data_IF_025310550228
#
_entry.id   IF_025310550228
#
_cell.length_a   1.000
_cell.length_b   1.000
_cell.length_c   1.000
_cell.angle_alpha   90.00
_cell.angle_beta   90.00
_cell.angle_gamma   90.00
#
_symmetry.space_group_name_H-M   'P 1'
#
loop_
_entity.id
_entity.type
_entity.pdbx_description
1 polymer ?
#
# COMPACT_ATOMS: atom_id res chain seq x y z
N UNK A 1 1.71 14.92 28.79
CA UNK A 1 0.88 13.82 29.25
C UNK A 1 1.35 13.21 28.14
N UNK A 2 2.24 11.71 28.34
CA UNK A 2 3.20 11.24 27.36
C UNK A 2 2.07 9.91 26.98
N UNK A 3 0.65 9.97 26.20
CA UNK A 3 -0.05 9.21 25.81
C UNK A 3 0.68 8.12 24.61
N UNK A 4 1.39 6.92 25.82
CA UNK A 4 1.91 5.42 25.25
C UNK A 4 0.72 4.90 24.20
N UNK A 5 0.51 5.21 22.95
CA UNK A 5 -0.01 4.46 22.53
C UNK A 5 0.20 3.29 22.07
N UNK A 6 -0.40 1.75 22.21
CA UNK A 6 -0.16 0.99 22.49
C UNK A 6 0.99 0.59 21.12
N UNK A 7 1.75 -0.53 21.22
CA UNK A 7 2.31 -1.29 20.02
C UNK A 7 2.22 -1.79 18.90
N UNK A 8 0.36 -2.22 18.61
CA UNK A 8 -0.09 -2.30 18.03
C UNK A 8 -1.64 -2.47 18.12
N UNK A 9 -2.37 -1.69 17.36
CA UNK A 9 -3.93 -2.01 17.85
C UNK A 9 -4.36 -3.48 17.94
N UNK A 10 -5.01 -4.24 18.58
CA UNK A 10 -5.58 -5.81 18.80
C UNK A 10 -6.37 -6.30 17.20
N UNK A 11 -6.55 -5.25 16.42
CA UNK A 11 -7.52 -4.47 15.28
C UNK A 11 -6.42 -4.75 14.12
N UNK A 12 -5.62 -4.20 14.26
CA UNK A 12 -4.23 -4.26 13.54
C UNK A 12 -3.94 -5.99 13.82
N UNK A 13 -3.31 -6.58 14.51
CA UNK A 13 -3.00 -7.57 14.99
C UNK A 13 -3.91 -9.21 14.11
N UNK A 14 -5.54 -8.73 14.09
CA UNK A 14 -6.17 -9.69 13.38
C UNK A 14 -6.14 -9.74 12.11
N UNK A 15 -6.10 -8.29 11.11
CA UNK A 15 -5.75 -8.02 10.22
C UNK A 15 -4.27 -8.15 9.71
N UNK A 16 -3.38 -8.36 10.07
CA UNK A 16 -1.78 -9.07 9.82
C UNK A 16 -2.00 -10.51 9.93
N UNK A 17 -2.92 -11.23 11.17
CA UNK A 17 -3.12 -12.48 10.70
C UNK A 17 -3.90 -12.85 9.21
N UNK A 18 -4.71 -11.95 8.91
CA UNK A 18 -5.53 -12.76 7.91
C UNK A 18 -4.45 -12.19 6.79
N UNK A 19 -3.49 -11.16 5.87
CA UNK A 19 -2.18 -11.29 5.30
C UNK A 19 -1.48 -12.34 5.42
N UNK A 20 -1.34 -12.85 6.71
CA UNK A 20 -0.06 -14.13 6.99
C UNK A 20 -0.92 -15.55 6.60
N UNK A 21 -2.10 -15.57 6.70
CA UNK A 21 -2.88 -16.73 5.90
C UNK A 21 -3.36 -16.62 4.22
N UNK A 22 -3.30 -15.03 4.50
CA UNK A 22 -3.24 -15.36 2.78
C UNK A 22 -1.75 -15.53 2.30
N UNK A 23 -0.95 -15.15 3.12
CA UNK A 23 0.58 -15.60 2.08
C UNK A 23 0.92 -17.00 2.34
N UNK A 24 0.26 -18.03 3.66
CA UNK A 24 0.50 -19.34 3.27
C UNK A 24 -0.35 -19.46 2.09
N UNK A 25 -1.64 -18.92 1.69
CA UNK A 25 -2.42 -19.70 0.42
C UNK A 25 -1.56 -19.39 -0.62
N UNK A 26 -0.66 -18.23 -0.69
CA UNK A 26 -0.28 -17.78 -2.26
C UNK A 26 1.12 -19.03 -2.18
N UNK A 27 1.47 -19.38 -1.25
CA UNK A 27 2.51 -20.33 -1.01
C UNK A 27 2.44 -21.28 -1.95
N UNK A 28 1.53 -21.54 -0.90
CA UNK A 28 0.45 -23.03 -1.26
C UNK A 28 0.11 -23.58 -2.79
N UNK A 29 -0.17 -22.43 -3.77
CA UNK A 29 -0.42 -22.43 -5.18
C UNK A 29 0.84 -21.76 -6.33
N UNK A 30 1.63 -21.25 -5.43
CA UNK A 30 2.87 -20.42 -6.46
C UNK A 30 4.30 -20.96 -6.11
N UNK A 31 3.94 -21.46 -5.06
CA UNK A 31 5.73 -21.95 -4.18
C UNK A 31 6.91 -20.70 -3.69
N UNK A 32 7.60 -20.80 -3.37
CA UNK A 32 8.46 -19.45 -3.77
C UNK A 32 8.64 -18.56 -4.87
N UNK A 33 8.86 -17.19 -5.10
CA UNK A 33 8.93 -16.49 -5.80
C UNK A 33 9.60 -15.64 -5.84
N UNK A 34 10.85 -15.46 -7.02
CA UNK A 34 11.96 -14.34 -6.90
C UNK A 34 12.29 -13.97 -8.00
N UNK A 35 11.11 -12.68 -8.99
CA UNK A 35 11.30 -12.23 -9.91
C UNK A 35 11.90 -11.15 -9.87
N UNK A 36 12.49 -10.41 -10.96
CA UNK A 36 13.11 -9.35 -11.09
C UNK A 36 12.14 -8.28 -10.83
N UNK A 37 12.81 -7.02 -9.98
CA UNK A 37 11.54 -6.17 -9.45
C UNK A 37 10.21 -5.52 -11.13
N UNK A 38 11.57 -5.43 -11.83
CA UNK A 38 10.75 -4.47 -13.17
C UNK A 38 10.56 -2.94 -12.55
N UNK A 39 10.72 -2.25 -11.80
CA UNK A 39 10.51 -0.91 -11.49
C UNK A 39 11.64 -0.14 -11.85
N UNK A 40 11.50 1.22 -11.29
CA UNK A 40 12.12 2.12 -12.23
C UNK A 40 11.73 3.20 -12.60
N UNK A 41 11.87 4.42 -12.84
CA UNK A 41 11.14 5.85 -12.87
C UNK A 41 10.88 5.75 -14.88
N UNK A 42 11.83 5.30 -15.29
CA UNK A 42 11.27 5.22 -17.22
C UNK A 42 10.47 4.20 -17.54
N UNK A 43 10.06 2.77 -16.70
CA UNK A 43 9.23 2.21 -16.62
C UNK A 43 7.90 2.60 -16.88
N UNK A 44 7.54 1.72 -18.14
CA UNK A 44 5.80 2.04 -18.89
C UNK A 44 4.58 0.92 -17.55
N UNK A 45 3.63 1.88 -16.27
CA UNK A 45 3.28 1.49 -15.60
C UNK A 45 1.56 1.66 -16.31
N UNK A 46 1.24 2.11 -17.44
CA UNK A 46 -0.30 2.54 -17.85
C UNK A 46 -0.34 2.46 -19.26
N UNK A 47 -1.02 1.55 -20.08
CA UNK A 47 -1.41 1.75 -21.56
C UNK A 47 -1.30 2.95 -22.40
N UNK A 48 -1.38 3.94 -21.58
CA UNK A 48 -1.40 5.54 -22.30
C UNK A 48 0.24 6.02 -21.89
N UNK A 49 1.18 5.01 -22.35
CA UNK A 49 2.99 5.38 -21.68
C UNK A 49 2.81 6.32 -20.77
N UNK A 50 2.90 6.28 -19.63
CA UNK A 50 3.09 6.85 -18.44
C UNK A 50 4.00 6.08 -17.88
N UNK A 51 5.65 7.07 -18.14
CA UNK A 51 6.56 6.64 -17.03
C UNK A 51 5.97 6.61 -15.42
N UNK A 52 6.77 5.34 -14.68
CA UNK A 52 6.57 5.32 -13.36
C UNK A 52 6.58 6.71 -12.91
N UNK A 53 7.48 7.39 -12.83
CA UNK A 53 7.56 8.78 -12.31
C UNK A 53 6.54 9.99 -12.61
N UNK A 54 6.04 9.92 -13.89
CA UNK A 54 5.02 10.44 -14.29
C UNK A 54 3.74 10.57 -13.40
N UNK A 55 3.47 9.28 -13.35
CA UNK A 55 2.42 8.15 -13.09
C UNK A 55 2.61 8.71 -11.35
N UNK A 56 3.83 8.17 -10.07
CA UNK A 56 3.64 8.84 -9.25
C UNK A 56 3.36 10.60 -8.83
N UNK A 57 4.24 10.98 -9.61
CA UNK A 57 4.08 12.82 -9.41
C UNK A 57 2.25 13.20 -9.53
N UNK A 58 2.26 12.49 -10.41
CA UNK A 58 0.03 12.57 -10.51
C UNK A 58 -0.46 12.32 -9.08
N UNK A 59 -0.12 10.59 -9.61
CA UNK A 59 -0.94 10.30 -8.03
C UNK A 59 -0.63 11.27 -6.63
N UNK A 60 0.61 11.83 -6.46
CA UNK A 60 0.80 12.53 -5.27
C UNK A 60 0.44 14.05 -5.47
N UNK A 61 0.33 14.92 -6.73
CA UNK A 61 -0.22 15.82 -7.06
C UNK A 61 -1.65 15.78 -6.62
N UNK A 62 -2.92 14.69 -7.41
CA UNK A 62 -4.11 14.88 -7.05
C UNK A 62 -4.35 13.93 -5.88
N UNK A 63 -3.66 13.53 -4.77
CA UNK A 63 -4.08 12.88 -3.56
C UNK A 63 -4.20 14.19 -2.64
N UNK A 64 -2.62 15.42 -2.68
CA UNK A 64 -2.63 16.17 -2.17
C UNK A 64 -3.47 17.57 -2.61
N UNK A 65 -4.12 17.30 -3.66
CA UNK A 65 -4.87 17.82 -4.17
C UNK A 65 -6.82 17.88 -3.27
N UNK A 66 -7.01 16.62 -3.41
CA UNK A 66 -7.86 15.97 -2.81
C UNK A 66 -7.91 16.02 -1.42
N UNK A 67 -6.71 15.93 -0.42
CA UNK A 67 -6.86 16.00 0.89
C UNK A 67 -6.96 17.52 1.04
N UNK A 68 -6.41 18.65 0.26
CA UNK A 68 -6.86 20.26 0.64
C UNK A 68 -8.06 20.45 0.41
N UNK A 69 -9.24 19.43 -0.59
CA UNK A 69 -10.11 20.03 -0.77
C UNK A 69 -11.36 19.34 0.39
N UNK A 70 -10.35 18.42 0.95
CA UNK A 70 -11.60 17.48 1.66
C UNK A 70 -12.37 15.94 1.28
N UNK A 71 -11.59 15.98 0.33
CA UNK A 71 -12.29 14.68 -0.99
C UNK A 71 -11.26 13.79 -1.05
N UNK A 72 -10.24 13.52 0.43
CA UNK A 72 -9.31 12.62 -0.14
C UNK A 72 -10.30 11.24 0.58
N UNK A 73 -9.81 10.16 -0.33
CA UNK A 73 -10.15 9.16 -0.01
C UNK A 73 -8.99 7.91 -0.48
N UNK A 74 -9.24 6.48 0.03
CA UNK A 74 -8.83 5.72 0.10
C UNK A 74 -7.68 5.08 -1.11
N UNK A 75 -8.51 5.40 -1.96
CA UNK A 75 -8.19 5.03 -3.55
C UNK A 75 -6.98 5.97 -4.08
N UNK A 76 -6.93 7.45 -3.59
CA UNK A 76 -5.98 8.36 -3.30
C UNK A 76 -4.57 8.08 -2.85
N UNK A 77 -4.94 7.44 -1.85
CA UNK A 77 -3.87 6.90 -0.75
C UNK A 77 -3.18 5.98 -1.70
N UNK A 78 -3.45 4.67 -1.40
CA UNK A 78 -3.10 3.45 -1.97
C UNK A 78 -1.91 3.85 -3.34
N UNK A 79 -3.12 4.65 -4.40
CA UNK A 79 -2.85 4.59 -5.53
C UNK A 79 -1.06 5.50 -5.81
N UNK A 80 -1.45 6.42 -4.20
CA UNK A 80 0.36 6.90 -4.45
C UNK A 80 1.31 6.31 -3.94
N UNK A 81 1.62 5.42 -2.77
CA UNK A 81 2.30 4.56 -2.77
C UNK A 81 2.64 3.73 -3.51
N UNK A 82 1.56 3.11 -4.33
CA UNK A 82 2.01 2.09 -4.96
C UNK A 82 2.93 2.20 -6.61
N UNK A 83 2.45 4.04 -7.22
CA UNK A 83 2.89 4.27 -7.97
C UNK A 83 4.50 4.83 -7.88
N UNK A 84 4.39 5.53 -6.79
CA UNK A 84 6.10 5.89 -5.74
C UNK A 84 7.37 4.52 -5.75
N UNK A 85 6.47 3.45 -5.74
CA UNK A 85 7.31 1.58 -5.76
C UNK A 85 7.23 1.46 -6.65
N UNK A 86 6.22 1.99 -7.44
CA UNK A 86 6.82 1.73 -9.42
C UNK A 86 8.09 2.36 -9.84
N UNK A 87 8.38 4.02 -9.42
CA UNK A 87 9.32 4.57 -9.65
C UNK A 87 10.18 4.29 -9.27
N UNK A 88 10.81 3.83 -7.90
CA UNK A 88 12.07 3.73 -7.28
C UNK A 88 12.64 2.84 -8.15
N UNK A 89 13.92 2.81 -8.09
CA UNK A 89 14.67 1.74 -8.60
C UNK A 89 15.97 1.45 -7.62
N UNK A 90 16.22 1.81 -6.54
CA UNK A 90 16.88 1.04 -5.39
C UNK A 90 16.22 0.41 -4.60
N UNK A 91 16.92 -1.10 -4.58
CA UNK A 91 15.85 -1.79 -4.41
C UNK A 91 15.22 -1.70 -2.90
N UNK A 92 16.78 -1.22 -1.80
CA UNK A 92 16.14 -1.23 -0.33
C UNK A 92 15.13 0.15 0.11
N UNK A 93 15.15 1.06 -0.92
CA UNK A 93 14.08 1.94 -1.10
C UNK A 93 12.86 1.66 -1.81
N UNK A 94 12.69 0.61 -2.39
CA UNK A 94 11.68 -0.35 -3.22
C UNK A 94 11.19 -1.03 -1.73
N UNK A 95 12.02 -1.55 -1.01
CA UNK A 95 11.50 -2.73 -0.07
C UNK A 95 10.47 -1.27 0.79
N UNK A 96 11.32 -0.43 1.26
CA UNK A 96 10.40 0.15 2.22
C UNK A 96 8.97 0.71 1.54
N UNK A 97 8.80 1.26 0.15
CA UNK A 97 8.10 1.45 -0.35
C UNK A 97 6.67 0.28 -0.38
N UNK A 98 7.36 -0.81 -0.80
CA UNK A 98 6.48 -1.83 -0.52
C UNK A 98 5.60 -2.49 0.88
N UNK A 99 6.29 -2.07 1.77
CA UNK A 99 5.88 -2.14 3.27
C UNK A 99 5.11 -1.08 3.52
N UNK A 100 5.33 0.49 3.12
CA UNK A 100 4.33 1.02 2.98
C UNK A 100 2.74 0.74 2.30
N UNK A 101 2.83 0.62 1.48
CA UNK A 101 1.76 0.01 0.19
C UNK A 101 1.35 -1.29 1.30
N UNK A 102 1.74 -1.87 1.69
CA UNK A 102 1.26 -3.06 2.45
C UNK A 102 0.47 -3.00 3.47
N UNK A 103 1.40 -1.63 4.18
CA UNK A 103 0.83 -0.84 5.54
C UNK A 103 -0.71 -0.63 5.31
N UNK A 104 -0.60 0.69 4.08
CA UNK A 104 -1.96 1.07 3.88
C UNK A 104 -2.66 0.01 3.36
N UNK A 105 -2.66 -0.89 2.73
CA UNK A 105 -3.76 -1.32 2.87
C UNK A 105 -4.49 -2.50 3.95
N UNK A 106 -3.59 -2.28 4.51
CA UNK A 106 -3.72 -3.14 5.90
C UNK A 106 -4.82 -1.77 6.77
N UNK A 107 -4.63 -1.01 6.71
CA UNK A 107 -5.11 0.14 7.42
C UNK A 107 -6.50 0.54 6.62
N UNK A 108 -6.40 0.05 5.22
CA UNK A 108 -8.08 0.43 4.91
C UNK A 108 -8.74 -0.45 4.91
N UNK A 109 -8.15 -1.39 5.14
CA UNK A 109 -9.01 -3.00 5.25
C UNK A 109 -9.33 -2.83 6.63
N UNK A 110 -8.65 -2.50 7.49
CA UNK A 110 -9.28 -2.00 8.98
C UNK A 110 -10.82 -1.23 9.02
N UNK A 111 -10.04 0.18 8.15
CA UNK A 111 -11.15 1.13 7.87
C UNK A 111 -12.80 0.69 7.18
N UNK A 112 -12.44 -0.68 6.65
CA UNK A 112 -13.77 -1.32 5.62
C UNK A 112 -14.07 -2.23 7.29
N UNK A 113 -13.42 -2.84 8.51
CA UNK A 113 -14.13 -3.44 8.94
C UNK A 113 -14.65 -2.89 10.01
N UNK A 114 -14.16 -1.55 10.51
CA UNK A 114 -14.40 -0.77 11.42
C UNK A 114 -15.97 0.09 10.64
N UNK A 115 -15.86 0.78 9.60
CA UNK A 115 -17.46 0.70 8.96
C UNK A 115 -18.80 -0.15 8.60
N UNK A 116 -18.12 -1.02 8.58
CA UNK A 116 -18.80 -2.57 8.48
C UNK A 116 -19.64 -3.05 9.50
N UNK A 117 -18.59 -2.59 11.07
CA UNK A 117 -19.10 -3.34 11.94
C UNK A 117 -18.93 -4.90 12.17
N UNK A 118 -17.49 -5.60 10.88
CA UNK A 118 -16.86 -6.80 10.97
C UNK A 118 -16.21 -6.64 12.16
N UNK A 119 -16.59 -7.13 13.15
CA UNK A 119 -15.52 -7.36 14.42
C UNK A 119 -13.84 -8.29 13.40
N UNK A 120 -13.02 -7.76 13.91
CA UNK A 120 -11.88 -9.29 13.65
C UNK A 120 -12.41 -10.29 14.75
N UNK A 121 -12.82 -10.73 13.51
CA UNK A 121 -13.04 -12.51 14.00
C UNK A 121 -11.35 -12.91 14.44
#
# INVERSE_FOLDING_TARGET
MTTTHPIVSPHTVAVLVKIAAERVRQDALWGEQNHPDGTGPDVEVAGLSRRAADAAHTARFTTEMARAEGRLTWLHILREEVYEGFAEADPAALAEELIQVAATAACWAEAIERRTGRAAA
#
